data_IF_810846065522
#
_entry.id   IF_810846065522
#
_cell.length_a   1.000
_cell.length_b   1.000
_cell.length_c   1.000
_cell.angle_alpha   90.00
_cell.angle_beta   90.00
_cell.angle_gamma   90.00
#
_symmetry.space_group_name_H-M   'P 1'
#
loop_
_entity.id
_entity.type
_entity.pdbx_description
1 polymer ?
#
# COMPACT_ATOMS: atom_id res chain seq x y z
N UNK A 1 20.58 25.42 -10.18
CA UNK A 1 21.18 24.02 -10.15
C UNK A 1 20.46 23.50 -11.18
N UNK A 2 21.05 22.20 -11.79
CA UNK A 2 20.81 21.65 -12.51
C UNK A 2 18.79 20.79 -12.32
N UNK A 3 18.34 20.26 -13.43
CA UNK A 3 16.91 20.04 -13.02
C UNK A 3 17.31 18.44 -12.60
N UNK A 4 16.90 18.01 -11.60
CA UNK A 4 16.99 16.49 -11.13
C UNK A 4 15.79 15.58 -11.74
N UNK A 5 16.08 14.89 -12.72
CA UNK A 5 14.88 13.96 -12.98
C UNK A 5 14.99 12.37 -12.73
N UNK A 6 15.03 11.70 -11.09
CA UNK A 6 15.23 10.50 -11.52
C UNK A 6 14.06 9.44 -12.01
N UNK A 7 14.66 8.20 -12.10
CA UNK A 7 13.88 7.34 -12.42
C UNK A 7 12.44 7.18 -11.53
N UNK A 8 12.31 7.14 -10.58
CA UNK A 8 11.35 6.90 -9.45
C UNK A 8 10.88 8.42 -8.43
N UNK A 9 10.26 9.20 -8.59
CA UNK A 9 10.25 10.44 -7.65
C UNK A 9 9.87 9.45 -6.06
N UNK A 10 9.19 8.59 -6.15
CA UNK A 10 9.16 7.96 -4.94
C UNK A 10 9.91 6.82 -4.83
N UNK A 11 10.57 6.51 -3.62
CA UNK A 11 11.89 5.37 -3.85
C UNK A 11 11.68 4.79 -2.53
N UNK A 12 10.70 4.76 -1.47
CA UNK A 12 10.12 4.05 -0.81
C UNK A 12 9.12 4.83 0.43
N UNK A 13 7.78 4.05 1.04
CA UNK A 13 7.17 4.63 1.93
C UNK A 13 7.06 4.00 3.30
N UNK A 14 6.24 4.34 4.19
CA UNK A 14 6.01 3.82 5.09
C UNK A 14 4.78 4.25 5.44
N UNK A 15 3.75 3.01 6.34
CA UNK A 15 2.37 3.23 6.41
C UNK A 15 2.48 2.76 7.92
N UNK A 16 2.12 4.22 8.67
CA UNK A 16 1.92 3.71 10.08
C UNK A 16 0.50 3.00 10.74
N UNK A 17 0.82 1.88 11.18
CA UNK A 17 -0.52 0.53 11.33
C UNK A 17 -0.51 1.01 13.73
N UNK A 18 -1.84 0.28 13.71
CA UNK A 18 -2.08 0.32 15.01
C UNK A 18 -2.03 -1.03 15.84
N UNK A 19 -1.88 -2.06 14.68
CA UNK A 19 -2.37 -3.37 14.79
C UNK A 19 -0.78 -4.09 13.95
N UNK A 20 0.40 -4.53 14.11
CA UNK A 20 1.05 -5.17 13.21
C UNK A 20 0.58 -6.35 12.40
N UNK A 21 0.13 -7.15 13.51
CA UNK A 21 -0.53 -8.45 12.84
C UNK A 21 -1.45 -8.41 12.01
N UNK A 22 -2.76 -7.35 12.35
CA UNK A 22 -3.76 -7.03 11.77
C UNK A 22 -3.25 -6.88 9.98
N UNK A 23 -2.46 -5.80 10.31
CA UNK A 23 -2.13 -4.90 8.95
C UNK A 23 -1.46 -5.94 8.16
N UNK A 24 -0.45 -6.66 8.58
CA UNK A 24 0.11 -8.00 7.70
C UNK A 24 -0.85 -8.48 7.15
N UNK A 25 -1.93 -9.40 8.37
CA UNK A 25 -2.99 -9.92 7.45
C UNK A 25 -3.70 -9.14 6.59
N UNK A 26 -3.93 -8.07 6.48
CA UNK A 26 -4.80 -7.49 5.65
C UNK A 26 -4.24 -7.09 4.51
N UNK A 27 -2.99 -6.82 4.35
CA UNK A 27 -2.30 -6.43 3.43
C UNK A 27 -1.97 -8.04 2.06
N UNK A 28 -1.34 -9.03 3.05
CA UNK A 28 -1.09 -10.32 2.57
C UNK A 28 -2.45 -10.58 1.70
N UNK A 29 -4.06 -10.69 2.60
CA UNK A 29 -5.35 -11.22 1.77
C UNK A 29 -5.72 -10.32 0.59
N UNK A 30 -5.57 -8.97 0.72
CA UNK A 30 -5.29 -8.17 -0.29
C UNK A 30 -4.49 -8.16 -1.99
N UNK A 31 -3.26 -8.00 -1.21
CA UNK A 31 -2.66 -7.68 -2.49
C UNK A 31 -1.49 -9.01 -2.77
N UNK A 32 -1.83 -10.08 -2.03
CA UNK A 32 -0.59 -11.39 -1.84
C UNK A 32 0.56 -11.00 -1.72
N UNK A 33 0.71 -10.20 -0.81
CA UNK A 33 2.23 -9.26 -0.17
C UNK A 33 2.59 -10.73 0.55
N UNK A 34 3.83 -10.29 0.43
CA UNK A 34 5.11 -11.18 1.24
C UNK A 34 5.87 -10.21 2.07
N UNK A 35 6.21 -10.76 3.54
CA UNK A 35 6.52 -9.53 4.69
C UNK A 35 7.88 -10.02 5.17
N UNK A 36 8.80 -9.30 5.25
CA UNK A 36 10.11 -9.59 6.18
C UNK A 36 10.03 -8.82 7.28
N UNK A 37 9.70 -9.08 8.38
CA UNK A 37 10.49 -8.04 9.69
C UNK A 37 11.47 -8.42 9.41
N UNK A 38 11.47 -6.97 10.46
CA UNK A 38 13.08 -6.54 10.29
C UNK A 38 12.88 -5.78 11.78
N UNK A 39 13.74 -6.28 13.10
CA UNK A 39 13.56 -5.35 14.09
C UNK A 39 14.89 -4.72 14.45
N UNK A 40 15.80 -4.68 13.95
CA UNK A 40 17.28 -4.10 13.90
C UNK A 40 17.33 -2.64 13.97
N UNK A 41 16.29 -2.02 13.78
CA UNK A 41 16.39 -0.25 13.82
C UNK A 41 15.96 0.11 14.92
N UNK A 42 15.32 1.34 15.58
CA UNK A 42 14.58 1.50 16.73
C UNK A 42 13.40 1.10 16.81
N UNK A 43 12.42 0.59 15.49
CA UNK A 43 11.38 0.41 15.54
C UNK A 43 10.92 -0.89 14.86
N UNK A 44 9.99 -1.99 14.94
CA UNK A 44 9.86 -2.86 14.37
C UNK A 44 9.13 -2.36 13.16
N UNK A 45 9.92 -3.27 11.97
CA UNK A 45 8.91 -2.85 10.20
C UNK A 45 8.84 -4.40 9.81
N UNK A 46 7.81 -4.15 8.95
CA UNK A 46 6.79 -5.10 8.08
C UNK A 46 7.50 -4.97 7.00
N UNK A 47 8.34 -5.08 5.88
CA UNK A 47 8.52 -4.58 4.58
C UNK A 47 8.12 -5.56 3.48
N UNK A 48 7.36 -4.71 2.36
CA UNK A 48 7.04 -5.18 1.45
C UNK A 48 8.27 -6.23 0.98
N UNK A 49 7.90 -7.07 0.63
CA UNK A 49 8.87 -8.38 -0.72
C UNK A 49 8.23 -7.69 -2.12
N UNK A 50 9.78 -7.28 -2.62
CA UNK A 50 9.46 -7.36 -3.47
C UNK A 50 9.98 -7.88 -5.11
N UNK A 51 9.59 -7.77 -6.05
CA UNK A 51 10.06 -8.39 -6.95
C UNK A 51 11.97 -8.95 -7.17
N UNK A 52 12.14 -7.85 -6.51
CA UNK A 52 14.18 -7.81 -6.69
C UNK A 52 15.05 -6.80 -5.85
N UNK A 53 15.94 -6.54 -5.52
CA UNK A 53 16.58 -5.63 -4.98
C UNK A 53 16.46 -4.09 -5.31
N UNK A 54 16.31 -3.67 -6.75
CA UNK A 54 16.10 -2.69 -7.39
C UNK A 54 14.84 -2.23 -7.62
N UNK A 55 13.35 -3.08 -7.34
CA UNK A 55 12.29 -2.24 -6.83
C UNK A 55 11.71 -1.95 -5.96
N UNK A 56 11.15 -0.89 -6.12
CA UNK A 56 10.75 0.63 -5.21
C UNK A 56 9.88 -0.63 -3.96
N UNK A 57 9.76 -0.51 -2.73
CA UNK A 57 8.75 -1.22 -1.95
C UNK A 57 8.78 -0.41 -0.76
N UNK A 58 8.23 -0.10 0.66
CA UNK A 58 8.19 0.10 1.74
C UNK A 58 7.57 -0.80 2.63
N UNK A 59 7.19 -0.41 4.15
CA UNK A 59 7.46 -1.07 5.09
C UNK A 59 6.33 -0.43 6.06
N UNK A 60 5.17 -1.37 6.63
CA UNK A 60 4.14 -1.26 7.69
C UNK A 60 5.73 -0.58 8.88
N UNK A 61 4.90 0.16 9.87
CA UNK A 61 5.19 0.54 11.57
C UNK A 61 4.66 0.66 12.13
N UNK A 62 4.39 0.35 13.46
CA UNK A 62 3.90 0.86 14.72
C UNK A 62 4.12 2.18 14.80
N UNK A 63 2.85 2.40 14.48
CA UNK A 63 2.41 4.31 14.96
C UNK A 63 1.42 4.63 14.67
N UNK A 64 1.06 5.87 14.48
CA UNK A 64 -0.05 6.70 14.19
C UNK A 64 -1.22 6.93 13.07
N UNK A 65 -1.65 6.40 12.77
CA UNK A 65 -2.29 7.09 11.63
C UNK A 65 -2.65 8.06 10.94
N UNK A 66 -2.83 8.68 10.23
CA UNK A 66 -3.29 10.60 9.55
C UNK A 66 -4.78 9.94 9.93
N UNK A 67 -5.63 11.08 10.32
CA UNK A 67 -7.12 10.86 10.76
C UNK A 67 -7.62 10.35 9.13
N UNK A 68 -8.54 9.72 9.25
CA UNK A 68 -9.12 9.17 7.79
C UNK A 68 -9.46 10.24 7.09
N UNK A 69 -9.22 10.29 5.68
CA UNK A 69 -9.59 11.01 4.65
C UNK A 69 -8.34 12.22 4.40
N UNK A 70 -7.21 12.04 5.26
CA UNK A 70 -6.04 13.14 5.54
C UNK A 70 -4.62 12.23 4.91
N UNK A 71 -4.01 12.66 4.62
CA UNK A 71 -2.36 12.64 4.16
C UNK A 71 -2.25 12.19 3.22
N UNK A 72 -1.14 11.51 2.62
CA UNK A 72 -0.73 11.06 1.14
C UNK A 72 -1.58 9.69 0.98
N UNK A 73 -1.40 9.63 -0.51
CA UNK A 73 -2.73 7.95 -0.74
C UNK A 73 -1.26 7.27 -1.18
N UNK A 74 -1.43 6.30 -0.87
CA UNK A 74 0.17 5.20 -1.64
C UNK A 74 -1.08 4.39 -2.34
N UNK A 75 -0.46 4.08 -3.63
CA UNK A 75 -1.27 3.91 -4.78
C UNK A 75 -0.25 1.91 -4.83
N UNK A 76 -0.95 0.89 -4.55
CA UNK A 76 -0.32 -0.24 -4.02
C UNK A 76 -0.83 -1.32 -5.54
N UNK A 77 0.14 -1.78 -6.06
CA UNK A 77 -0.10 -2.81 -6.79
C UNK A 77 -1.00 -3.95 -6.69
N UNK A 78 -1.82 -4.38 -7.58
CA UNK A 78 -2.17 -5.37 -6.83
C UNK A 78 -2.78 -6.83 -7.88
N UNK A 79 -2.95 -7.97 -7.31
CA UNK A 79 -2.96 -8.45 -8.71
C UNK A 79 -4.53 -8.32 -9.58
N UNK A 80 -4.83 -8.63 -10.87
CA UNK A 80 -5.90 -8.82 -11.77
C UNK A 80 -6.80 -9.52 -11.67
N UNK A 81 -8.39 -9.59 -11.43
CA UNK A 81 -8.27 -8.03 -11.71
C UNK A 81 -8.89 -7.82 -10.81
N UNK A 82 -8.93 -6.21 -10.97
CA UNK A 82 -8.98 -5.09 -10.13
C UNK A 82 -10.45 -5.24 -9.17
N UNK A 83 -11.74 -5.75 -9.85
CA UNK A 83 -12.70 -5.84 -8.72
C UNK A 83 -13.14 -7.12 -7.96
N UNK A 84 -12.02 -8.04 -7.72
CA UNK A 84 -11.57 -9.01 -6.78
C UNK A 84 -10.94 -8.61 -6.07
N UNK A 85 -9.96 -7.83 -6.27
CA UNK A 85 -9.21 -6.79 -5.04
C UNK A 85 -9.66 -6.02 -4.15
N UNK A 86 -10.68 -5.49 -4.54
CA UNK A 86 -11.74 -4.78 -4.00
C UNK A 86 -12.32 -5.66 -3.09
N UNK A 87 -13.04 -6.32 -3.63
CA UNK A 87 -13.62 -7.65 -2.57
C UNK A 87 -13.18 -7.77 -1.57
N UNK A 88 -12.11 -8.60 -1.81
CA UNK A 88 -11.16 -9.01 -0.95
C UNK A 88 -10.78 -8.00 0.15
N UNK A 89 -10.61 -6.89 0.10
CA UNK A 89 -10.29 -5.51 0.63
C UNK A 89 -11.42 -4.98 1.51
N UNK A 90 -13.02 -5.18 0.88
CA UNK A 90 -13.55 -4.99 1.73
C UNK A 90 -13.78 -6.36 2.86
N UNK A 91 -13.72 -7.12 2.31
CA UNK A 91 -13.59 -8.26 3.34
C UNK A 91 -12.93 -8.79 4.52
N UNK A 92 -11.57 -7.96 4.36
CA UNK A 92 -10.49 -7.74 5.49
C UNK A 92 -10.74 -6.54 5.83
N UNK A 93 -11.51 -5.78 6.20
CA UNK A 93 -11.70 -4.76 7.03
C UNK A 93 -11.38 -3.43 6.41
N UNK A 94 -11.03 -3.40 5.26
CA UNK A 94 -10.77 -2.13 4.36
C UNK A 94 -12.28 -1.37 4.03
N UNK A 95 -12.06 -0.09 3.49
CA UNK A 95 -13.16 0.05 2.99
C UNK A 95 -12.99 1.06 1.53
N UNK A 96 -13.58 0.53 0.02
CA UNK A 96 -13.85 1.10 -0.90
C UNK A 96 -14.23 2.65 -0.73
N UNK A 97 -13.70 3.94 -1.17
CA UNK A 97 -13.94 5.53 -1.32
C UNK A 97 -14.72 5.45 -2.73
N UNK A 98 -14.16 5.18 -3.87
CA UNK A 98 -14.26 5.42 -5.17
C UNK A 98 -14.67 4.15 -5.94
N UNK A 99 -15.31 4.97 -6.86
CA UNK A 99 -15.57 4.05 -8.29
C UNK A 99 -14.12 4.00 -9.10
N UNK A 100 -13.77 2.96 -9.60
CA UNK A 100 -12.77 2.15 -10.12
C UNK A 100 -12.75 4.11 -11.55
N UNK A 101 -11.75 4.08 -11.34
CA UNK A 101 -10.83 4.87 -12.25
C UNK A 101 -9.88 4.55 -13.24
N UNK A 102 -10.43 5.05 -14.95
CA UNK A 102 -9.77 3.94 -15.70
C UNK A 102 -8.79 5.62 -16.07
N UNK A 103 -6.43 5.28 -16.66
CA UNK A 103 -6.10 5.51 -16.68
C UNK A 103 -5.05 5.25 -18.31
N UNK A 104 -4.41 5.85 -18.36
CA UNK A 104 -4.14 4.85 -19.59
C UNK A 104 -2.62 4.09 -19.25
N UNK A 105 -2.07 4.19 -18.39
CA UNK A 105 -1.51 2.86 -17.60
C UNK A 105 -2.27 1.50 -17.20
N UNK A 106 -3.41 1.96 -16.56
CA UNK A 106 -3.84 0.71 -15.94
C UNK A 106 -5.43 1.70 -15.29
N UNK A 107 -5.78 0.49 -14.32
CA UNK A 107 -6.93 0.79 -13.17
C UNK A 107 -6.64 1.52 -11.96
N UNK A 108 -7.33 1.94 -11.66
CA UNK A 108 -7.37 2.30 -9.59
C UNK A 108 -8.47 2.76 -8.90
N UNK A 109 -8.81 2.17 -8.00
CA UNK A 109 -9.63 2.57 -6.72
C UNK A 109 -8.96 3.29 -5.47
N UNK A 110 -9.87 4.60 -5.12
CA UNK A 110 -9.36 4.75 -3.84
C UNK A 110 -10.12 4.12 -2.55
N UNK A 111 -8.96 3.89 -1.85
CA UNK A 111 -9.70 2.91 -0.51
C UNK A 111 -8.83 3.58 0.74
N UNK A 112 -9.24 2.74 1.93
CA UNK A 112 -8.60 2.83 3.23
C UNK A 112 -8.31 1.45 3.62
N UNK A 113 -7.47 1.53 4.43
CA UNK A 113 -6.80 0.10 5.39
C UNK A 113 -7.91 -0.21 6.05
N UNK A 114 -7.63 -0.83 6.96
CA UNK A 114 -8.45 -1.23 8.49
C UNK A 114 -7.76 0.06 9.40
N UNK A 115 -6.65 1.25 8.99
CA UNK A 115 -6.57 1.81 10.43
C UNK A 115 -6.97 3.09 9.87
N UNK A 116 -7.68 3.04 8.85
CA UNK A 116 -7.67 4.28 7.91
C UNK A 116 -6.88 5.16 7.00
N UNK A 117 -5.69 4.60 7.22
CA UNK A 117 -4.86 4.91 6.04
C UNK A 117 -5.23 4.93 4.42
N UNK A 118 -4.58 6.05 3.70
CA UNK A 118 -5.31 6.36 2.40
C UNK A 118 -4.19 5.61 1.39
N UNK A 119 -5.13 4.37 0.66
CA UNK A 119 -4.96 3.89 -0.50
C UNK A 119 -5.35 3.83 -1.85
N UNK A 120 -4.31 3.33 -2.54
CA UNK A 120 -4.77 2.97 -3.53
C UNK A 120 -5.21 1.88 -4.14
N UNK A 121 -5.50 0.76 -4.56
CA UNK A 121 -5.33 -0.77 -5.14
C UNK A 121 -5.24 -0.44 -7.06
N UNK A 122 -4.15 -0.52 -7.64
CA UNK A 122 -3.75 -0.36 -8.51
C UNK A 122 -3.31 -1.35 -9.30
N UNK A 123 -3.85 -1.69 -11.02
CA UNK A 123 -3.88 -2.80 -11.74
C UNK A 123 -3.68 -2.18 -12.76
N UNK A 124 -2.13 -2.76 -13.68
CA UNK A 124 -1.67 -2.33 -14.90
C UNK A 124 -2.41 -2.87 -15.90
N UNK A 125 -2.64 -2.11 -17.25
CA UNK A 125 -3.17 -2.60 -18.28
C UNK A 125 -2.35 -4.14 -18.94
#
# INVERSE_FOLDING_TARGET
>A
MKKFMPQNAAVWFEIPVTDMKRAKSFYTAVLGSEFKDDNTGPNPMAIFVAKDDASVAGHLYPGKPSKEGSGNTVHLATPAPLEEALERLSKNGGKVLSPIVTIPPGRFAYCLDPDGNSIGLFTGN
#
